data_IF_130058613331
#
_entry.id   IF_130058613331
#
_cell.length_a   1.000
_cell.length_b   1.000
_cell.length_c   1.000
_cell.angle_alpha   90.00
_cell.angle_beta   90.00
_cell.angle_gamma   90.00
#
_symmetry.space_group_name_H-M   'P 1'
#
loop_
_entity.id
_entity.type
_entity.pdbx_description
1 polymer ?
#
# COMPACT_ATOMS: atom_id res chain seq x y z
N UNK A 1 26.86 34.49 0.68
CA UNK A 1 27.43 33.41 1.27
C UNK A 1 29.06 34.23 0.96
N UNK A 2 29.80 34.58 1.98
CA UNK A 2 31.18 34.94 1.76
C UNK A 2 32.38 34.35 1.48
N UNK A 3 32.84 35.00 0.56
CA UNK A 3 34.19 33.96 0.39
C UNK A 3 35.24 34.75 1.11
N UNK A 4 36.20 33.64 1.57
CA UNK A 4 37.06 34.03 2.55
C UNK A 4 38.38 33.76 2.48
N UNK A 5 39.20 34.65 3.12
CA UNK A 5 41.17 34.67 2.57
C UNK A 5 41.41 34.54 4.06
N UNK A 6 41.46 32.95 4.25
CA UNK A 6 42.45 32.63 5.67
C UNK A 6 41.35 32.47 6.90
N UNK A 7 40.71 31.46 6.44
CA UNK A 7 39.27 30.94 6.90
C UNK A 7 38.85 30.93 8.52
N UNK A 8 40.24 30.88 9.17
CA UNK A 8 40.43 30.91 10.79
C UNK A 8 41.94 30.84 10.78
N UNK A 9 43.01 31.19 10.08
CA UNK A 9 44.51 31.01 9.88
C UNK A 9 44.99 29.77 9.16
N UNK A 10 44.16 29.05 8.42
CA UNK A 10 45.05 28.31 7.51
C UNK A 10 44.96 26.77 7.93
N UNK A 11 44.18 25.93 6.90
CA UNK A 11 44.11 24.66 6.70
C UNK A 11 42.41 24.21 6.85
N UNK A 12 41.57 24.83 6.45
CA UNK A 12 40.33 23.92 5.79
C UNK A 12 39.72 23.79 7.39
N UNK A 13 39.62 25.09 7.86
CA UNK A 13 38.08 25.44 9.09
C UNK A 13 36.83 24.64 8.93
N UNK A 14 36.79 23.54 9.51
CA UNK A 14 35.18 23.06 9.18
C UNK A 14 34.11 23.02 10.58
N UNK A 15 32.75 23.40 10.45
CA UNK A 15 32.02 23.26 11.29
C UNK A 15 31.65 24.68 11.86
N UNK A 16 30.70 24.85 13.01
CA UNK A 16 29.73 25.33 13.21
C UNK A 16 30.41 26.36 14.77
N UNK A 17 30.47 27.58 14.49
CA UNK A 17 31.09 28.32 15.73
C UNK A 17 29.95 29.15 16.23
N UNK A 18 29.96 28.94 17.45
CA UNK A 18 28.31 29.11 18.79
C UNK A 18 27.13 29.15 18.14
N UNK A 19 26.50 28.33 17.07
CA UNK A 19 25.68 27.97 16.32
C UNK A 19 25.26 29.58 15.57
N UNK A 20 26.54 30.38 15.38
CA UNK A 20 26.36 31.64 14.61
C UNK A 20 26.74 31.36 13.30
N UNK A 21 27.35 30.77 12.99
CA UNK A 21 28.28 30.85 11.96
C UNK A 21 29.16 29.32 11.14
N UNK A 22 28.73 28.69 9.97
CA UNK A 22 29.69 27.61 9.60
C UNK A 22 30.30 27.88 8.18
N UNK A 23 31.82 27.52 8.77
CA UNK A 23 32.93 27.28 8.12
C UNK A 23 33.05 26.08 7.06
N UNK A 24 32.95 25.74 5.78
CA UNK A 24 33.13 24.98 5.10
C UNK A 24 33.81 24.59 3.75
N UNK A 25 34.55 23.64 3.10
CA UNK A 25 35.02 24.12 1.33
C UNK A 25 33.83 23.79 0.91
N UNK A 26 33.50 24.64 -0.17
CA UNK A 26 32.58 24.69 -1.04
C UNK A 26 33.21 24.50 -2.61
N UNK A 27 32.84 23.83 -3.24
CA UNK A 27 33.62 23.82 -4.96
C UNK A 27 35.14 24.39 -4.85
N UNK A 28 36.15 24.12 -3.88
CA UNK A 28 37.10 24.37 -4.09
C UNK A 28 37.22 25.31 -3.29
N UNK A 29 36.45 26.27 -2.98
CA UNK A 29 35.86 27.94 -2.25
C UNK A 29 36.18 27.59 -0.79
N UNK A 30 36.97 28.19 0.05
CA UNK A 30 36.30 28.37 1.44
C UNK A 30 35.31 29.25 1.58
N UNK A 31 34.23 28.47 2.33
CA UNK A 31 33.10 29.59 2.64
C UNK A 31 32.47 29.71 4.33
N UNK A 32 32.11 30.91 4.52
CA UNK A 32 31.12 31.06 5.35
C UNK A 32 29.91 31.29 5.01
N UNK A 33 28.68 30.65 6.30
CA UNK A 33 27.66 30.48 6.00
C UNK A 33 26.94 31.16 7.19
N UNK A 34 26.00 31.78 7.57
CA UNK A 34 25.33 32.03 8.74
C UNK A 34 25.00 30.59 9.26
N UNK A 35 24.23 29.72 10.15
CA UNK A 35 24.17 28.79 10.87
C UNK A 35 22.78 29.10 10.61
N UNK A 36 22.45 28.18 9.92
CA UNK A 36 20.82 28.20 9.67
C UNK A 36 20.41 26.91 10.40
N UNK A 37 19.89 26.73 11.25
CA UNK A 37 18.55 25.75 11.98
C UNK A 37 17.73 25.83 10.96
N UNK A 38 17.57 25.02 10.19
CA UNK A 38 16.38 24.55 9.50
C UNK A 38 15.26 24.39 9.79
N UNK A 39 14.49 25.50 9.87
CA UNK A 39 13.24 24.91 10.38
C UNK A 39 12.19 23.96 10.16
N UNK A 40 11.95 22.90 10.95
CA UNK A 40 11.31 21.68 10.76
C UNK A 40 9.91 22.09 11.35
N UNK A 41 9.26 22.78 10.72
CA UNK A 41 7.59 22.78 11.38
C UNK A 41 7.01 21.72 11.06
N UNK A 42 6.38 21.33 12.23
CA UNK A 42 5.72 19.94 12.20
C UNK A 42 4.13 20.56 11.98
N UNK A 43 3.85 20.82 11.32
CA UNK A 43 2.35 21.29 10.97
C UNK A 43 1.40 20.36 10.81
N UNK A 44 0.34 20.96 10.44
CA UNK A 44 -0.88 19.95 10.86
C UNK A 44 -0.97 18.79 9.71
N UNK A 45 -0.50 19.34 8.32
CA UNK A 45 -1.13 18.49 7.23
C UNK A 45 0.16 17.35 7.19
N UNK A 46 1.62 18.25 7.35
CA UNK A 46 2.57 16.93 7.55
C UNK A 46 2.35 15.71 8.51
N UNK A 47 1.95 16.51 9.98
CA UNK A 47 1.65 15.10 11.07
C UNK A 47 0.96 14.11 10.45
N UNK A 48 -0.72 14.95 9.85
CA UNK A 48 -1.76 14.03 8.76
C UNK A 48 -1.10 13.00 8.49
N UNK A 49 -0.11 13.33 7.27
CA UNK A 49 0.67 12.34 6.00
C UNK A 49 1.25 11.10 7.05
N UNK A 50 1.85 11.76 7.80
CA UNK A 50 3.25 11.06 8.76
C UNK A 50 1.85 9.74 9.40
N UNK A 51 0.74 9.60 9.94
CA UNK A 51 -0.16 9.37 10.81
C UNK A 51 -0.61 8.62 9.87
N UNK A 52 -1.08 8.34 8.46
CA UNK A 52 -1.67 8.02 7.82
C UNK A 52 -0.55 6.92 7.14
N UNK A 53 0.81 6.98 7.56
CA UNK A 53 1.47 6.26 6.95
C UNK A 53 1.68 4.96 8.37
N UNK A 54 1.56 5.58 9.83
CA UNK A 54 2.30 5.21 10.38
C UNK A 54 1.04 4.16 10.65
N UNK A 55 -0.33 4.64 10.69
CA UNK A 55 -1.74 3.86 11.19
C UNK A 55 -1.70 2.27 9.48
N UNK A 56 -1.22 2.99 8.17
CA UNK A 56 -1.27 1.66 7.73
C UNK A 56 -0.11 0.70 7.79
N UNK A 57 1.11 1.15 8.19
CA UNK A 57 1.98 0.05 8.79
C UNK A 57 1.90 -0.74 9.56
N UNK A 58 0.80 -0.12 10.40
CA UNK A 58 0.68 -1.04 12.06
C UNK A 58 -0.45 -1.83 11.63
N UNK A 59 -1.55 -1.13 10.44
CA UNK A 59 -2.58 -2.40 10.20
C UNK A 59 -2.44 -3.58 9.52
N UNK A 60 -0.86 -3.54 8.83
CA UNK A 60 -0.60 -4.37 7.72
C UNK A 60 0.24 -5.39 8.90
N UNK A 61 0.48 -4.78 9.87
CA UNK A 61 1.45 -5.78 10.51
C UNK A 61 0.60 -6.20 11.46
N UNK A 62 -0.94 -6.04 12.20
CA UNK A 62 -1.44 -6.12 12.81
C UNK A 62 -2.39 -7.37 12.03
N UNK A 63 -2.53 -7.40 10.68
CA UNK A 63 -2.67 -8.61 10.01
C UNK A 63 -1.33 -9.58 9.48
N UNK A 64 -0.39 -9.28 9.57
CA UNK A 64 0.13 -10.21 9.13
C UNK A 64 0.65 -11.01 10.90
N UNK A 65 0.44 -10.40 12.33
CA UNK A 65 0.75 -11.37 13.51
C UNK A 65 -0.76 -11.80 13.65
N UNK A 66 -1.96 -11.58 13.10
CA UNK A 66 -2.87 -12.45 13.23
C UNK A 66 -2.92 -13.86 13.30
N UNK A 67 -3.42 -14.58 14.16
CA UNK A 67 -3.41 -15.73 14.87
C UNK A 67 -4.58 -16.62 13.58
N UNK A 68 -5.29 -16.25 13.02
CA UNK A 68 -6.64 -16.80 12.51
C UNK A 68 -7.03 -16.38 11.21
N UNK A 69 -6.50 -14.88 10.18
CA UNK A 69 -6.76 -14.66 9.49
C UNK A 69 -5.26 -14.51 8.81
N UNK A 70 -3.81 -14.79 9.33
CA UNK A 70 -3.44 -14.03 9.04
C UNK A 70 -2.89 -13.67 7.42
N UNK A 71 -1.71 -12.23 7.43
CA UNK A 71 -1.36 -11.95 5.91
C UNK A 71 -0.43 -12.29 5.43
N UNK A 72 -0.90 -13.75 4.90
CA UNK A 72 0.64 -14.55 4.31
C UNK A 72 0.80 -14.71 3.41
N UNK A 73 1.93 -15.57 2.93
CA UNK A 73 2.69 -15.62 1.59
C UNK A 73 1.60 -15.18 0.24
N UNK A 74 0.54 -16.14 0.14
CA UNK A 74 -0.50 -16.30 -0.80
C UNK A 74 -0.91 -14.79 -1.03
N UNK A 75 -1.58 -13.82 0.21
CA UNK A 75 -1.67 -12.70 -0.07
C UNK A 75 -0.65 -11.48 -0.55
N UNK A 76 0.92 -11.94 0.24
CA UNK A 76 1.91 -11.07 -0.05
C UNK A 76 1.53 -11.12 -1.72
N UNK A 77 1.71 -12.44 -2.21
CA UNK A 77 2.42 -12.55 -3.75
C UNK A 77 0.75 -11.83 -4.33
N UNK A 78 -0.27 -12.08 -4.06
CA UNK A 78 -1.60 -11.33 -4.33
C UNK A 78 -1.47 -9.77 -4.57
N UNK A 79 -1.23 -9.11 -3.59
CA UNK A 79 -0.66 -7.72 -3.50
C UNK A 79 0.13 -7.29 -4.93
N UNK A 80 1.43 -8.38 -4.79
CA UNK A 80 2.65 -8.06 -5.67
C UNK A 80 2.01 -8.26 -6.65
N UNK A 81 1.28 -8.85 -7.18
CA UNK A 81 0.64 -8.93 -8.79
C UNK A 81 -0.23 -7.79 -8.77
N UNK A 82 -0.94 -7.75 -7.60
CA UNK A 82 -2.07 -6.54 -7.74
C UNK A 82 -0.77 -4.91 -8.35
N UNK A 83 0.23 -4.81 -7.62
CA UNK A 83 1.59 -3.57 -7.56
C UNK A 83 2.34 -3.66 -8.64
N UNK A 84 2.16 -4.97 -9.55
CA UNK A 84 2.26 -5.25 -10.67
C UNK A 84 2.11 -4.31 -12.12
N UNK A 85 0.42 -3.75 -11.81
CA UNK A 85 0.03 -3.65 -12.81
C UNK A 85 -0.48 -2.24 -12.50
N UNK A 86 0.51 -1.50 -11.88
CA UNK A 86 0.54 -0.56 -11.97
C UNK A 86 1.48 0.31 -12.72
N UNK A 87 1.30 1.81 -13.04
CA UNK A 87 2.49 2.57 -14.37
C UNK A 87 3.22 2.55 -13.59
N UNK A 88 3.80 2.48 -12.20
CA UNK A 88 4.70 2.41 -11.55
C UNK A 88 4.69 1.23 -10.74
N UNK A 89 5.71 0.03 -11.16
CA UNK A 89 5.57 -1.26 -10.50
C UNK A 89 5.92 -1.07 -9.11
N UNK A 90 5.02 -1.57 -8.26
CA UNK A 90 6.10 -1.22 -6.76
C UNK A 90 5.30 -2.67 -6.21
N UNK A 91 6.49 -2.93 -5.13
CA UNK A 91 6.23 -3.88 -4.24
C UNK A 91 5.00 -3.91 -3.69
N UNK A 92 4.51 -5.33 -3.13
CA UNK A 92 3.33 -5.82 -2.34
C UNK A 92 2.73 -4.68 -1.04
N UNK A 93 3.74 -4.06 -0.37
CA UNK A 93 3.61 -3.59 1.01
C UNK A 93 3.35 -1.87 0.36
N UNK A 94 4.34 -1.77 -0.70
CA UNK A 94 4.13 -0.19 -1.34
C UNK A 94 2.47 -0.27 -2.03
N UNK A 95 2.17 -1.27 -2.65
CA UNK A 95 1.06 -1.32 -3.19
C UNK A 95 -0.24 -1.21 -1.71
N UNK A 96 -0.19 -2.36 -0.61
CA UNK A 96 -0.58 -2.06 0.41
C UNK A 96 -1.05 -1.01 1.26
N UNK A 97 0.01 -0.14 1.63
CA UNK A 97 -0.07 1.21 1.84
C UNK A 97 -0.62 2.11 1.21
N UNK A 98 -0.21 2.07 -0.19
CA UNK A 98 -0.81 3.11 -1.02
C UNK A 98 -2.36 2.84 -1.14
N UNK A 99 -2.73 1.81 -1.16
CA UNK A 99 -4.25 1.56 -1.05
C UNK A 99 -4.87 2.07 0.33
N UNK A 100 -4.71 1.72 1.19
CA UNK A 100 -4.84 2.21 3.17
C UNK A 100 -4.50 3.76 2.77
N UNK A 101 -3.95 4.58 2.20
CA UNK A 101 -3.59 5.77 2.55
C UNK A 101 -4.19 6.56 1.67
N UNK A 102 -4.58 6.22 0.26
CA UNK A 102 -5.60 6.80 -0.57
C UNK A 102 -6.99 6.50 0.14
N UNK A 103 -7.55 5.92 1.11
CA UNK A 103 -8.51 5.61 1.58
C UNK A 103 -8.63 6.49 2.27
N UNK A 104 -7.89 6.59 3.65
CA UNK A 104 -7.37 7.88 4.50
C UNK A 104 -7.80 9.25 3.87
N UNK A 105 -6.76 9.66 2.44
CA UNK A 105 -6.97 10.72 1.89
C UNK A 105 -8.31 11.18 1.50
N UNK A 106 -8.79 10.01 1.10
CA UNK A 106 -10.51 10.11 0.42
C UNK A 106 -11.38 10.28 1.77
N UNK A 107 -10.60 10.44 2.84
CA UNK A 107 -11.81 10.03 4.76
C UNK A 107 -12.41 8.99 3.99
N UNK A 108 -12.23 7.85 3.81
CA UNK A 108 -12.86 6.51 3.80
C UNK A 108 -12.06 5.54 4.68
N UNK A 109 -12.74 4.95 4.76
CA UNK A 109 -11.88 3.98 5.65
C UNK A 109 -11.30 2.38 5.29
N UNK A 110 -9.99 2.57 5.37
CA UNK A 110 -8.78 1.58 4.75
C UNK A 110 -9.29 0.11 4.77
N UNK A 111 -9.33 -0.98 3.98
CA UNK A 111 -9.54 -2.16 3.94
C UNK A 111 -8.60 -3.13 3.88
N UNK A 112 -7.56 -3.46 4.79
CA UNK A 112 -7.01 -4.80 4.00
C UNK A 112 -7.66 -6.09 3.40
N UNK A 113 -6.75 -7.02 2.75
CA UNK A 113 -7.86 -8.27 2.61
C UNK A 113 -6.59 -9.12 2.89
N UNK A 114 -6.73 -10.52 3.60
CA UNK A 114 -6.10 -10.95 3.80
C UNK A 114 -6.40 -13.05 4.31
N UNK A 115 -5.74 -13.70 4.10
CA UNK A 115 -6.55 -15.04 4.37
C UNK A 115 -7.31 -15.33 2.52
N UNK A 116 -6.55 -14.84 1.79
CA UNK A 116 -7.19 -15.30 0.52
C UNK A 116 -7.29 -16.64 0.39
N UNK A 117 -8.36 -17.11 -0.57
CA UNK A 117 -8.23 -18.50 -1.27
C UNK A 117 -9.27 -18.76 -2.22
N UNK A 118 -8.41 -19.54 -3.32
CA UNK A 118 -8.91 -19.79 -4.61
C UNK A 118 -9.54 -21.44 -4.39
N UNK A 119 -10.42 -21.97 -4.29
CA UNK A 119 -11.02 -23.20 -4.77
C UNK A 119 -11.09 -23.46 -5.55
N UNK A 120 -10.23 -24.33 -6.55
CA UNK A 120 -10.77 -25.09 -7.79
C UNK A 120 -12.37 -25.97 -7.24
N UNK A 121 -13.39 -25.70 -8.84
CA UNK A 121 -14.17 -27.11 -8.93
C UNK A 121 -14.72 -27.19 -10.59
N UNK A 122 -15.22 -27.77 -10.65
CA UNK A 122 -15.84 -27.84 -11.87
C UNK A 122 -16.57 -26.60 -12.75
N UNK A 123 -15.52 -26.46 -13.43
CA UNK A 123 -16.17 -24.98 -14.53
C UNK A 123 -16.46 -24.16 -13.43
N UNK A 124 -15.82 -24.27 -12.35
CA UNK A 124 -16.12 -22.69 -11.29
C UNK A 124 -14.87 -22.68 -10.51
N UNK A 125 -14.42 -21.70 -10.34
CA UNK A 125 -13.88 -21.17 -8.28
C UNK A 125 -14.79 -20.77 -7.72
N UNK A 126 -14.48 -21.20 -6.57
CA UNK A 126 -14.37 -20.79 -4.76
C UNK A 126 -13.73 -19.87 -4.73
N UNK A 127 -13.90 -18.72 -4.31
CA UNK A 127 -13.42 -17.59 -3.40
C UNK A 127 -13.72 -16.75 -2.74
N UNK A 128 -12.72 -16.94 -1.64
CA UNK A 128 -12.57 -16.19 -0.30
C UNK A 128 -11.92 -15.41 0.26
N UNK A 129 -11.95 -14.63 1.15
CA UNK A 129 -10.95 -13.71 2.13
C UNK A 129 -11.70 -12.75 3.25
N UNK A 130 -10.60 -12.50 3.90
CA UNK A 130 -10.93 -11.88 5.06
C UNK A 130 -10.68 -10.91 5.30
N UNK A 131 -11.46 -9.54 5.39
CA UNK A 131 -11.52 -8.11 5.42
C UNK A 131 -11.41 -7.62 6.21
N UNK A 132 -10.19 -6.68 7.33
CA UNK A 132 -9.66 -6.42 8.10
C UNK A 132 -10.18 -5.07 7.86
N UNK A 133 -11.88 -4.75 7.78
CA UNK A 133 -12.62 -3.71 8.11
C UNK A 133 -13.94 -4.08 8.27
N UNK A 134 -14.87 -4.20 9.63
CA UNK A 134 -15.85 -4.48 9.66
C UNK A 134 -17.11 -4.20 9.47
N UNK A 135 -17.16 -3.37 8.88
CA UNK A 135 -18.46 -2.88 8.71
C UNK A 135 -18.90 -2.52 6.88
N UNK A 136 -17.53 -3.17 6.01
CA UNK A 136 -17.81 -3.41 4.61
C UNK A 136 -19.01 -4.41 4.81
N UNK A 137 -20.03 -3.95 3.76
CA UNK A 137 -21.70 -4.45 3.59
C UNK A 137 -21.70 -5.45 2.09
N UNK A 138 -20.90 -4.38 1.61
CA UNK A 138 -21.02 -5.32 -0.10
C UNK A 138 -19.99 -5.28 -0.99
N UNK A 139 -20.06 -5.94 -1.82
CA UNK A 139 -18.57 -5.87 -2.91
C UNK A 139 -18.86 -7.07 -3.80
N UNK A 140 -17.83 -6.70 -4.99
CA UNK A 140 -17.69 -7.78 -5.94
C UNK A 140 -16.45 -8.52 -6.11
N UNK A 141 -16.39 -9.73 -6.83
CA UNK A 141 -15.29 -10.53 -6.95
C UNK A 141 -15.18 -9.90 -8.77
N UNK A 142 -14.20 -9.30 -9.07
CA UNK A 142 -13.98 -8.81 -10.32
C UNK A 142 -12.99 -9.72 -10.93
N UNK A 143 -13.33 -10.48 -12.10
CA UNK A 143 -12.58 -11.59 -12.81
C UNK A 143 -12.45 -11.79 -13.92
N UNK A 144 -10.87 -12.06 -14.66
CA UNK A 144 -11.04 -12.24 -15.84
C UNK A 144 -9.69 -13.11 -16.39
N UNK A 145 -9.20 -13.24 -17.82
CA UNK A 145 -8.34 -13.86 -18.00
C UNK A 145 -7.45 -13.43 -18.31
N UNK A 146 -7.04 -11.84 -17.86
CA UNK A 146 -5.92 -11.03 -17.88
C UNK A 146 -5.90 -10.38 -16.04
N UNK A 147 -4.66 -10.85 -15.46
CA UNK A 147 -4.50 -9.54 -14.53
C UNK A 147 -4.69 -8.15 -14.34
N UNK A 148 -4.46 -7.39 -16.01
CA UNK A 148 -5.40 -6.07 -15.98
C UNK A 148 -6.45 -6.05 -16.61
N UNK A 149 -6.94 -6.91 -17.11
CA UNK A 149 -8.68 -7.04 -17.46
C UNK A 149 -9.52 -7.78 -16.93
N UNK A 150 -9.74 -7.47 -15.76
CA UNK A 150 -11.08 -7.46 -15.22
C UNK A 150 -12.44 -7.12 -14.83
N UNK A 151 -12.53 -7.81 -15.93
CA UNK A 151 -14.33 -7.53 -17.00
C UNK A 151 -15.50 -7.98 -16.52
N UNK A 152 -15.53 -9.26 -16.10
CA UNK A 152 -16.73 -9.56 -15.36
C UNK A 152 -16.24 -9.53 -13.79
N UNK A 153 -17.77 -9.47 -13.06
CA UNK A 153 -18.33 -9.48 -11.95
C UNK A 153 -18.74 -10.37 -11.08
N UNK A 154 -18.75 -11.31 -9.79
CA UNK A 154 -19.26 -11.64 -9.20
C UNK A 154 -19.70 -11.31 -8.03
N UNK A 155 -21.01 -11.11 -7.76
CA UNK A 155 -21.42 -10.36 -6.38
C UNK A 155 -20.86 -11.54 -5.34
N UNK A 156 -19.84 -10.79 -4.26
CA UNK A 156 -19.92 -11.52 -3.00
C UNK A 156 -20.89 -11.56 -1.64
N UNK A 157 -20.82 -12.37 -1.11
CA UNK A 157 -21.67 -12.90 0.08
C UNK A 157 -20.72 -12.08 1.34
N UNK A 158 -20.91 -11.01 2.07
CA UNK A 158 -19.90 -10.61 3.27
C UNK A 158 -20.79 -11.31 4.56
N UNK A 159 -20.11 -11.67 5.13
CA UNK A 159 -20.08 -12.27 7.10
C UNK A 159 -19.08 -12.00 7.28
N UNK A 160 -19.45 -11.61 9.09
CA UNK A 160 -18.97 -11.61 9.61
C UNK A 160 -17.06 -10.84 9.42
N UNK A 161 -16.87 -9.71 8.56
CA UNK A 161 -15.21 -9.82 7.97
C UNK A 161 -15.44 -10.64 6.83
N UNK A 162 -15.69 -11.62 6.25
CA UNK A 162 -15.65 -12.43 5.28
C UNK A 162 -16.09 -12.65 4.16
N UNK A 163 -15.49 -11.81 2.96
CA UNK A 163 -16.45 -12.04 1.77
C UNK A 163 -16.33 -13.44 1.00
N UNK A 164 -17.34 -13.91 0.65
CA UNK A 164 -17.25 -15.08 -0.08
C UNK A 164 -17.86 -15.23 -1.85
N UNK A 165 -17.68 -15.83 -2.09
CA UNK A 165 -18.24 -15.96 -3.75
C UNK A 165 -18.36 -17.22 -4.38
N UNK A 166 -19.32 -18.16 -5.10
CA UNK A 166 -18.09 -18.53 -6.14
C UNK A 166 -18.65 -18.40 -7.61
N UNK A 167 -17.61 -18.60 -8.39
CA UNK A 167 -17.58 -18.12 -9.95
C UNK A 167 -17.48 -19.02 -10.85
N UNK A 168 -19.04 -19.43 -11.17
CA UNK A 168 -19.21 -20.50 -12.28
C UNK A 168 -19.01 -19.65 -13.80
N UNK A 169 -19.06 -21.30 -14.70
CA UNK A 169 -19.51 -20.77 -15.92
C UNK A 169 -18.04 -20.87 -16.38
N UNK A 170 -16.77 -21.05 -15.87
CA UNK A 170 -15.41 -20.51 -16.42
C UNK A 170 -15.02 -22.18 -17.45
N UNK A 171 -13.64 -21.29 -17.85
CA UNK A 171 -13.64 -22.74 -19.05
C UNK A 171 -12.40 -23.88 -18.09
N UNK A 172 -12.62 -24.93 -17.88
CA UNK A 172 -11.66 -25.49 -17.76
C UNK A 172 -10.08 -25.33 -17.84
N UNK A 173 -9.23 -25.74 -16.89
CA UNK A 173 -7.74 -25.35 -17.26
C UNK A 173 -7.44 -23.89 -17.96
N UNK A 174 -8.15 -22.85 -17.73
CA UNK A 174 -8.05 -21.64 -18.34
C UNK A 174 -7.64 -20.82 -16.97
N UNK A 175 -6.61 -19.90 -17.25
CA UNK A 175 -5.99 -19.29 -15.18
C UNK A 175 -7.14 -18.28 -15.73
N UNK A 176 -7.56 -17.72 -14.61
CA UNK A 176 -8.65 -16.49 -14.32
C UNK A 176 -7.71 -15.85 -12.97
N UNK A 177 -8.14 -14.46 -13.28
CA UNK A 177 -7.38 -13.97 -11.82
C UNK A 177 -8.70 -12.68 -11.07
N UNK A 178 -8.52 -12.98 -10.15
CA UNK A 178 -9.93 -12.40 -9.40
C UNK A 178 -9.07 -11.17 -7.96
N UNK A 179 -10.37 -10.17 -8.41
CA UNK A 179 -9.82 -9.10 -7.33
C UNK A 179 -11.38 -8.64 -6.66
N UNK A 180 -10.86 -8.76 -5.27
CA UNK A 180 -12.46 -7.94 -4.58
C UNK A 180 -12.15 -6.44 -4.15
N UNK A 181 -13.25 -5.84 -4.91
CA UNK A 181 -13.88 -4.87 -4.70
C UNK A 181 -15.05 -4.24 -3.87
N UNK A 182 -14.85 -3.27 -2.76
CA UNK A 182 -16.20 -2.88 -1.84
C UNK A 182 -16.79 -2.24 -2.85
N UNK A 183 -18.10 -2.25 -2.88
CA UNK A 183 -19.46 -1.81 -3.84
C UNK A 183 -19.02 0.01 -3.52
N UNK A 184 -19.69 0.86 -4.55
CA UNK A 184 -19.88 1.89 -4.22
C UNK A 184 -20.73 2.23 -2.84
N UNK A 185 -20.71 3.54 -2.72
CA UNK A 185 -21.25 4.11 -1.25
C UNK A 185 -20.84 2.67 0.46
N UNK A 186 -20.38 1.80 -0.12
CA UNK A 186 -19.63 1.43 1.17
C UNK A 186 -18.69 2.16 2.00
N UNK A 187 -18.25 2.41 3.11
CA UNK A 187 -17.16 2.86 3.82
C UNK A 187 -15.81 2.51 3.22
N UNK A 188 -16.23 1.28 2.64
CA UNK A 188 -14.11 1.11 2.21
C UNK A 188 -14.21 1.43 0.56
N UNK A 189 -15.06 1.79 0.14
CA UNK A 189 -15.24 2.06 -1.67
C UNK A 189 -13.70 2.18 -2.00
N UNK A 190 -13.18 1.82 -2.76
CA UNK A 190 -11.93 1.86 -3.63
C UNK A 190 -10.70 1.20 -2.54
N UNK A 191 -11.22 0.40 -1.99
CA UNK A 191 -9.93 0.02 -1.17
C UNK A 191 -9.91 -1.46 -2.37
N UNK A 192 -8.92 -2.29 -2.17
CA UNK A 192 -8.92 -3.60 -3.17
C UNK A 192 -8.32 -4.45 -2.59
N UNK A 193 -8.15 -5.64 -3.07
CA UNK A 193 -7.70 -6.72 -2.38
C UNK A 193 -6.59 -6.93 -3.26
N UNK A 194 -5.68 -8.06 -3.11
CA UNK A 194 -4.76 -8.46 -3.63
C UNK A 194 -5.71 -9.38 -4.94
N UNK A 195 -4.46 -9.08 -6.19
CA UNK A 195 -5.13 -9.89 -7.02
C UNK A 195 -4.80 -11.47 -6.86
N UNK A 196 -5.71 -12.49 -7.05
CA UNK A 196 -5.06 -14.05 -6.69
C UNK A 196 -5.71 -14.59 -7.98
N UNK A 197 -5.29 -15.79 -8.28
CA UNK A 197 -5.22 -16.36 -9.58
C UNK A 197 -5.87 -18.25 -9.54
N UNK A 198 -6.89 -18.63 -9.81
CA UNK A 198 -6.50 -20.25 -9.84
C UNK A 198 -7.09 -20.72 -11.38
N UNK A 199 -7.32 -22.31 -11.65
CA UNK A 199 -7.78 -22.67 -12.77
C UNK A 199 -8.76 -23.54 -12.31
N UNK A 200 -9.56 -23.54 -13.11
CA UNK A 200 -10.99 -24.27 -12.91
C UNK A 200 -10.52 -25.79 -13.44
N UNK A 201 -11.57 -26.77 -12.43
CA UNK A 201 -11.36 -28.08 -13.15
C UNK A 201 -12.15 -28.80 -14.29
N UNK A 202 -12.19 -29.70 -15.27
CA UNK A 202 -13.17 -30.16 -15.87
C UNK A 202 -14.53 -30.76 -14.92
#
# INVERSE_FOLDING_TARGET
>A
MAKLKAPLLSFGASGAIAKAVVYFPWKGLNVAREYVIPANPKTTLQTTQRGYLAAAVDGIHAAQADATNPLVEADIVAYALYGSCEPTPRTWFNQAVKDWIDQLVASKLPCLCSAGAITPGASQLGVSLYLWEATCTAGKFFYGTSKTALINSEDAVIATQEATATIAGLTPGVKYFVQFRPDPADPAEGARSGIYYGRPTA
#
